data_IF_749821506661
#
_entry.id   IF_749821506661
#
_cell.length_a   1.000
_cell.length_b   1.000
_cell.length_c   1.000
_cell.angle_alpha   90.00
_cell.angle_beta   90.00
_cell.angle_gamma   90.00
#
_symmetry.space_group_name_H-M   'P 1'
#
loop_
_entity.id
_entity.type
_entity.pdbx_description
1 polymer ?
#
# COMPACT_ATOMS: atom_id res chain seq x y z
N UNK A 1 -3.17 18.49 3.58
CA UNK A 1 -2.52 17.95 4.94
C UNK A 1 -2.08 16.78 4.57
N UNK A 2 -0.34 16.52 3.99
CA UNK A 2 0.25 15.57 4.08
C UNK A 2 0.28 14.89 5.20
N UNK A 3 -0.10 13.53 4.86
CA UNK A 3 0.32 12.67 5.84
C UNK A 3 1.97 12.18 6.77
N UNK A 4 1.76 12.34 7.77
CA UNK A 4 2.83 12.48 8.34
C UNK A 4 3.80 11.04 7.78
N UNK A 5 3.08 10.21 7.95
CA UNK A 5 4.25 9.10 7.38
C UNK A 5 4.50 9.34 5.89
N UNK A 6 3.93 10.03 5.03
CA UNK A 6 4.48 10.65 3.91
C UNK A 6 5.32 11.43 4.12
N UNK A 7 5.85 12.29 4.80
CA UNK A 7 6.98 13.43 5.06
C UNK A 7 7.88 12.50 5.67
N UNK A 8 8.01 11.58 7.02
CA UNK A 8 8.89 10.98 7.34
C UNK A 8 9.28 9.97 6.28
N UNK A 9 8.74 9.30 5.70
CA UNK A 9 9.38 8.15 4.68
C UNK A 9 10.44 8.96 3.47
N UNK A 10 10.02 10.06 3.33
CA UNK A 10 10.80 11.28 2.54
C UNK A 10 12.44 11.56 3.50
N UNK A 11 12.07 11.91 4.68
CA UNK A 11 13.29 12.19 5.82
C UNK A 11 14.00 11.08 5.10
N UNK A 12 13.91 10.06 5.53
CA UNK A 12 14.44 8.64 5.48
C UNK A 12 15.14 8.50 4.26
N UNK A 13 14.63 8.88 2.72
CA UNK A 13 15.28 8.96 1.67
C UNK A 13 15.97 10.36 1.92
N UNK A 14 15.62 11.29 2.63
CA UNK A 14 17.09 12.35 2.61
C UNK A 14 17.96 11.66 2.96
N UNK A 15 17.71 11.61 3.94
CA UNK A 15 18.76 10.87 4.94
C UNK A 15 20.07 9.55 4.40
N UNK A 16 19.23 8.80 3.61
CA UNK A 16 19.90 7.77 2.99
C UNK A 16 20.97 8.50 2.07
N UNK A 17 20.00 8.91 1.13
CA UNK A 17 20.85 10.09 -0.57
C UNK A 17 21.82 10.67 0.44
N UNK A 18 21.60 11.93 1.68
CA UNK A 18 22.78 12.50 1.85
C UNK A 18 24.05 11.68 2.37
N UNK A 19 23.75 10.34 3.41
CA UNK A 19 25.15 9.32 3.53
C UNK A 19 25.61 8.68 2.10
N UNK A 20 25.03 8.26 1.58
CA UNK A 20 25.59 7.71 0.06
C UNK A 20 26.74 9.43 -0.58
N UNK A 21 26.64 10.38 -0.52
CA UNK A 21 27.18 11.51 -1.09
C UNK A 21 26.46 11.61 -2.27
N UNK A 22 25.56 10.88 -2.91
CA UNK A 22 24.86 11.25 -4.24
C UNK A 22 24.15 12.15 -4.43
N UNK A 23 24.18 13.08 -5.67
CA UNK A 23 22.88 13.67 -6.08
C UNK A 23 21.64 12.95 -6.23
N UNK A 24 20.55 13.29 -5.88
CA UNK A 24 19.44 12.96 -6.82
C UNK A 24 17.86 13.84 -7.05
N UNK A 25 17.16 13.38 -7.90
CA UNK A 25 15.92 14.24 -7.79
C UNK A 25 15.05 12.98 -8.00
N UNK A 26 13.85 13.59 -7.45
CA UNK A 26 12.34 12.70 -7.26
C UNK A 26 11.45 12.69 -8.20
N UNK A 27 11.02 12.17 -9.14
CA UNK A 27 10.60 12.09 -10.19
C UNK A 27 8.84 11.41 -9.77
N UNK A 28 7.38 12.16 -9.82
CA UNK A 28 6.28 11.07 -9.31
C UNK A 28 5.78 10.76 -10.97
N UNK A 29 5.58 9.60 -11.48
CA UNK A 29 4.78 8.87 -12.27
C UNK A 29 3.66 7.73 -12.02
N UNK A 30 3.03 7.62 -12.74
CA UNK A 30 2.40 6.55 -12.53
C UNK A 30 2.83 4.88 -12.28
N UNK A 31 1.98 4.30 -11.85
CA UNK A 31 3.49 2.99 -11.26
C UNK A 31 3.15 1.81 -12.02
N UNK A 32 2.24 2.45 -13.05
CA UNK A 32 2.63 1.04 -14.52
C UNK A 32 3.77 1.65 -15.44
N UNK A 33 4.41 3.20 -14.51
CA UNK A 33 5.36 3.48 -15.56
C UNK A 33 6.71 3.57 -14.84
N UNK A 34 6.46 3.06 -13.74
CA UNK A 34 7.77 3.08 -12.77
C UNK A 34 8.41 2.04 -13.28
N UNK A 35 7.65 0.87 -12.76
CA UNK A 35 8.32 -0.23 -13.50
C UNK A 35 9.26 -0.54 -14.61
N UNK A 36 8.74 -0.10 -15.97
CA UNK A 36 8.96 0.22 -17.13
C UNK A 36 10.30 1.27 -17.12
N UNK A 37 10.46 2.48 -16.51
CA UNK A 37 11.13 3.30 -16.44
C UNK A 37 12.23 3.02 -15.90
N UNK A 38 12.28 2.13 -14.66
CA UNK A 38 13.70 1.78 -13.83
C UNK A 38 14.13 1.19 -14.68
N UNK A 39 13.58 0.09 -15.19
CA UNK A 39 14.27 -1.11 -15.91
C UNK A 39 15.47 -1.37 -17.15
N UNK A 40 14.89 0.33 -17.57
CA UNK A 40 15.43 1.10 -18.82
C UNK A 40 16.91 2.29 -18.27
N UNK A 41 16.73 2.25 -17.01
CA UNK A 41 17.12 3.35 -16.37
C UNK A 41 18.37 2.74 -15.18
N UNK A 42 19.61 2.55 -15.76
CA UNK A 42 20.94 2.07 -14.59
C UNK A 42 21.24 3.54 -14.04
N UNK A 43 20.28 4.65 -13.38
CA UNK A 43 20.74 5.83 -12.39
C UNK A 43 19.48 5.95 -11.95
N UNK A 44 18.79 4.76 -11.83
CA UNK A 44 17.19 5.20 -11.16
C UNK A 44 17.18 4.05 -9.68
N UNK A 45 16.57 4.38 -9.43
CA UNK A 45 15.94 3.80 -7.20
C UNK A 45 14.36 4.20 -7.60
N UNK A 46 13.89 3.03 -7.42
CA UNK A 46 12.48 2.97 -7.04
C UNK A 46 12.33 2.95 -5.52
N UNK A 47 11.65 4.23 -5.35
CA UNK A 47 10.98 4.62 -4.00
C UNK A 47 9.49 3.86 -3.12
N UNK A 48 9.28 3.36 -1.90
CA UNK A 48 7.83 2.54 -1.58
C UNK A 48 7.72 1.32 -1.97
N UNK A 49 8.86 1.00 -2.39
CA UNK A 49 8.12 -0.64 -3.25
C UNK A 49 8.26 -1.90 -2.29
N UNK A 50 6.87 -2.61 -1.82
CA UNK A 50 6.66 -3.94 -1.10
C UNK A 50 7.99 -4.80 -1.60
N UNK A 51 8.52 -5.62 -0.80
CA UNK A 51 9.29 -6.85 -1.45
C UNK A 51 8.52 -8.15 -0.91
N UNK A 52 8.09 -8.66 -2.44
CA UNK A 52 7.62 -9.69 -2.53
C UNK A 52 8.20 -11.03 -3.09
N UNK A 53 7.45 -11.93 -3.16
CA UNK A 53 8.14 -13.80 -3.70
C UNK A 53 8.45 -12.93 -5.37
N UNK A 54 7.73 -12.70 -5.61
CA UNK A 54 7.13 -12.16 -7.27
C UNK A 54 8.20 -11.19 -7.67
N UNK A 55 8.84 -10.89 -6.73
CA UNK A 55 10.00 -9.18 -7.20
C UNK A 55 10.89 -9.57 -6.86
N UNK A 56 11.43 -10.57 -5.89
CA UNK A 56 12.51 -10.81 -5.11
C UNK A 56 13.74 -10.93 -5.91
N UNK A 57 13.92 -11.16 -7.09
CA UNK A 57 15.06 -11.39 -7.76
C UNK A 57 15.15 -10.33 -9.27
N UNK A 58 14.37 -9.31 -9.09
CA UNK A 58 14.07 -8.28 -10.29
C UNK A 58 14.71 -7.15 -9.31
N UNK A 59 15.19 -7.05 -8.01
CA UNK A 59 15.76 -5.85 -7.52
C UNK A 59 17.11 -5.82 -6.56
N UNK A 60 17.68 -4.90 -6.10
CA UNK A 60 18.33 -4.91 -5.26
C UNK A 60 17.37 -4.12 -3.83
N UNK A 61 17.31 -4.75 -2.90
CA UNK A 61 16.73 -4.33 -1.69
C UNK A 61 17.64 -3.86 -0.83
N UNK A 62 17.91 -1.77 -1.08
CA UNK A 62 18.75 -1.49 -0.43
C UNK A 62 18.55 -0.92 1.31
N UNK A 63 17.43 -0.35 1.38
CA UNK A 63 16.89 -0.14 2.60
C UNK A 63 15.38 -0.37 3.19
N UNK A 64 15.03 -0.42 4.07
CA UNK A 64 13.25 -1.01 4.32
C UNK A 64 13.19 1.00 4.47
N UNK A 65 12.49 1.79 3.78
CA UNK A 65 12.39 3.24 4.56
C UNK A 65 10.73 3.10 5.13
N UNK A 66 9.65 2.25 5.12
CA UNK A 66 8.67 2.26 5.84
C UNK A 66 8.15 0.56 5.87
N UNK A 67 7.95 0.46 7.56
CA UNK A 67 6.92 -0.83 8.01
C UNK A 67 6.09 -0.76 7.14
N UNK A 68 5.59 -2.46 7.72
CA UNK A 68 4.60 -3.10 7.07
C UNK A 68 3.31 -2.05 7.66
N UNK A 69 2.98 -1.67 6.36
CA UNK A 69 1.34 -1.41 6.50
C UNK A 69 0.32 -2.22 5.97
N UNK A 70 -0.15 -2.90 6.59
CA UNK A 70 -0.78 -3.96 6.69
C UNK A 70 -2.22 -3.52 5.06
N UNK A 71 -2.52 -4.43 4.44
CA UNK A 71 -3.63 -4.17 3.60
C UNK A 71 -4.60 -5.31 3.92
N UNK A 72 -6.20 -4.35 3.69
CA UNK A 72 -7.68 -4.39 4.82
C UNK A 72 -8.38 -4.72 3.06
N UNK A 73 -9.11 -5.78 3.19
CA UNK A 73 -10.14 -6.71 2.23
C UNK A 73 -11.27 -6.12 2.69
N UNK A 74 -12.00 -4.57 2.33
CA UNK A 74 -13.26 -4.65 2.28
C UNK A 74 -14.26 -4.86 1.18
N UNK A 75 -15.63 -5.02 1.94
CA UNK A 75 -16.77 -5.16 1.09
C UNK A 75 -17.94 -4.04 1.34
N UNK A 76 -18.95 -3.91 0.87
CA UNK A 76 -20.48 -3.47 1.44
C UNK A 76 -21.42 -3.86 2.45
N UNK A 77 -20.92 -5.31 2.21
CA UNK A 77 -22.19 -6.01 3.48
C UNK A 77 -21.14 -6.70 4.50
N UNK A 78 -21.84 -6.45 6.13
CA UNK A 78 -21.14 -7.34 6.79
C UNK A 78 -20.62 -8.49 6.76
N UNK A 79 -19.34 -9.23 7.37
CA UNK A 79 -19.39 -10.54 7.03
C UNK A 79 -20.05 -11.31 7.56
N UNK A 80 -20.70 -10.73 8.68
CA UNK A 80 -21.58 -11.71 9.77
C UNK A 80 -22.45 -12.13 8.71
N UNK A 81 -23.13 -11.36 7.43
CA UNK A 81 -24.38 -11.22 6.75
C UNK A 81 -23.66 -13.32 6.17
N UNK A 82 -22.70 -13.11 5.56
CA UNK A 82 -22.64 -13.84 4.59
C UNK A 82 -21.12 -15.11 5.20
N UNK A 83 -21.55 -16.19 5.78
CA UNK A 83 -20.41 -17.08 6.24
C UNK A 83 -19.61 -17.53 5.16
N UNK A 84 -20.35 -17.67 4.26
CA UNK A 84 -19.54 -18.68 3.05
C UNK A 84 -19.11 -17.88 1.62
N UNK A 85 -18.76 -15.99 2.38
CA UNK A 85 -17.43 -15.55 1.34
C UNK A 85 -16.33 -16.23 0.81
N UNK A 86 -15.70 -16.88 1.76
CA UNK A 86 -14.71 -16.78 1.54
C UNK A 86 -15.04 -18.18 0.48
N UNK A 87 -15.55 -19.03 0.72
CA UNK A 87 -16.22 -20.47 -0.29
C UNK A 87 -16.46 -20.31 -1.59
N UNK A 88 -17.38 -18.97 -1.53
CA UNK A 88 -17.91 -18.37 -2.97
C UNK A 88 -16.67 -17.76 -4.16
N UNK A 89 -15.73 -16.76 -2.55
CA UNK A 89 -14.28 -16.46 -3.73
C UNK A 89 -13.59 -17.78 -4.59
N UNK A 90 -13.49 -18.05 -3.55
CA UNK A 90 -12.54 -19.93 -4.09
C UNK A 90 -13.52 -20.16 -5.71
N UNK A 91 -15.00 -20.01 -5.38
CA UNK A 91 -15.64 -20.72 -6.43
C UNK A 91 -16.18 -19.75 -7.67
N UNK A 92 -15.13 -18.01 -7.53
CA UNK A 92 -15.19 -17.40 -8.47
C UNK A 92 -16.76 -17.07 -8.69
N UNK A 93 -17.08 -17.14 -7.47
CA UNK A 93 -19.16 -15.85 -7.24
C UNK A 93 -18.60 -14.59 -7.02
N UNK A 94 -17.50 -14.04 -6.52
CA UNK A 94 -17.20 -12.99 -5.96
C UNK A 94 -15.74 -12.52 -6.80
N UNK A 95 -15.91 -11.24 -6.31
CA UNK A 95 -15.28 -10.11 -7.42
C UNK A 95 -14.47 -9.18 -6.93
N UNK A 96 -13.19 -8.70 -7.02
CA UNK A 96 -12.47 -7.76 -6.84
C UNK A 96 -11.77 -6.90 -7.66
N UNK A 97 -11.79 -5.33 -7.33
CA UNK A 97 -10.48 -4.71 -8.30
C UNK A 97 -9.38 -4.20 -7.50
N UNK A 98 -8.06 -4.20 -8.40
CA UNK A 98 -7.41 -3.87 -8.14
C UNK A 98 -6.73 -2.83 -9.35
N UNK A 99 -5.07 -2.31 -8.75
CA UNK A 99 -4.84 -1.54 -9.68
C UNK A 99 -3.82 -2.37 -10.34
N UNK A 100 -3.22 -2.83 -11.77
CA UNK A 100 -2.41 -3.27 -12.22
C UNK A 100 -1.61 -3.29 -11.86
N UNK A 101 -0.34 -4.50 -11.80
CA UNK A 101 1.20 -4.62 -11.39
C UNK A 101 1.22 -4.17 -10.26
N UNK A 102 0.20 -3.96 -9.59
CA UNK A 102 -0.07 -3.47 -7.80
C UNK A 102 0.21 -4.68 -6.93
N UNK A 103 1.05 -4.36 -6.02
CA UNK A 103 0.82 -6.06 -4.84
C UNK A 103 -0.52 -6.03 -4.64
N UNK A 104 -1.54 -5.34 -4.72
CA UNK A 104 -2.54 -5.66 -4.48
C UNK A 104 -3.28 -7.35 -5.35
N UNK A 105 -3.45 -6.68 -6.55
CA UNK A 105 -3.50 -7.83 -7.29
C UNK A 105 -2.64 -8.95 -6.95
N UNK A 106 -1.37 -9.06 -6.67
CA UNK A 106 -0.85 -10.28 -6.11
C UNK A 106 -1.27 -10.99 -4.81
N UNK A 107 -1.63 -10.16 -3.86
CA UNK A 107 -2.27 -10.29 -2.43
C UNK A 107 -3.92 -11.18 -3.11
N UNK A 108 -4.60 -10.26 -3.63
CA UNK A 108 -6.05 -10.72 -4.04
C UNK A 108 -5.44 -12.53 -4.71
N UNK A 109 -4.69 -13.21 -5.63
CA UNK A 109 -4.73 -14.12 -5.98
C UNK A 109 -4.44 -15.14 -5.09
N UNK A 110 -3.36 -14.74 -3.97
CA UNK A 110 -3.19 -15.40 -2.77
C UNK A 110 -4.31 -15.79 -1.85
N UNK A 111 -5.14 -14.72 -2.07
CA UNK A 111 -6.65 -14.79 -0.77
C UNK A 111 -7.26 -15.61 -1.65
N UNK A 112 -7.18 -16.41 -3.00
CA UNK A 112 -7.75 -17.48 -3.49
C UNK A 112 -9.32 -16.84 -4.69
N UNK A 113 -9.11 -15.50 -4.42
CA UNK A 113 -9.48 -15.07 -6.02
C UNK A 113 -8.64 -15.89 -7.43
N UNK A 114 -9.90 -16.45 -7.99
CA UNK A 114 -9.76 -16.53 -9.52
C UNK A 114 -9.24 -15.36 -10.15
N UNK A 115 -8.31 -15.68 -11.52
CA UNK A 115 -8.33 -14.80 -11.96
C UNK A 115 -8.77 -13.47 -12.95
N UNK A 116 -9.36 -14.66 -13.24
CA UNK A 116 -10.71 -14.04 -14.01
C UNK A 116 -11.75 -12.99 -13.32
N UNK A 117 -11.62 -13.01 -12.06
CA UNK A 117 -12.87 -12.26 -11.10
C UNK A 117 -12.37 -11.10 -10.56
N UNK A 118 -10.83 -11.10 -10.75
CA UNK A 118 -10.39 -9.87 -10.34
C UNK A 118 -10.13 -8.37 -11.69
N UNK A 119 -10.62 -7.50 -11.35
CA UNK A 119 -10.74 -6.54 -12.50
C UNK A 119 -9.49 -5.35 -11.98
N UNK A 120 -8.36 -5.85 -13.10
CA UNK A 120 -7.19 -5.03 -13.05
C UNK A 120 -7.33 -3.76 -14.14
N UNK A 121 -7.67 -2.97 -12.73
CA UNK A 121 -7.61 -1.11 -13.32
C UNK A 121 -6.38 -0.85 -13.59
N UNK A 122 -6.35 0.18 -15.67
CA UNK A 122 -4.92 0.37 -15.80
C UNK A 122 -5.31 2.14 -15.71
N UNK A 123 -6.66 2.92 -15.41
CA UNK A 123 -6.65 3.98 -14.80
C UNK A 123 -5.98 4.44 -13.28
N UNK A 124 -5.35 5.47 -13.22
CA UNK A 124 -5.10 5.98 -12.38
C UNK A 124 -5.63 6.92 -11.37
N UNK A 125 -6.95 7.26 -11.99
CA UNK A 125 -8.20 7.71 -11.26
C UNK A 125 -8.14 7.80 -9.86
N UNK A 126 -7.99 8.44 -9.03
CA UNK A 126 -8.02 8.57 -7.43
C UNK A 126 -9.52 7.97 -7.02
N UNK A 127 -9.91 7.47 -5.97
CA UNK A 127 -10.35 6.43 -5.37
C UNK A 127 -11.34 5.36 -6.59
N UNK A 128 -10.89 5.27 -7.46
CA UNK A 128 -11.65 4.60 -8.82
C UNK A 128 -12.49 3.42 -8.28
N UNK A 129 -11.45 2.21 -7.48
CA UNK A 129 -11.51 1.00 -7.09
C UNK A 129 -12.85 0.86 -5.88
N UNK A 130 -13.07 2.55 -4.98
CA UNK A 130 -13.76 3.11 -3.96
C UNK A 130 -15.35 3.01 -5.02
N UNK A 131 -15.15 4.09 -5.69
CA UNK A 131 -16.82 4.32 -6.59
C UNK A 131 -16.79 2.12 -7.68
N UNK A 132 -15.67 2.04 -7.96
CA UNK A 132 -16.69 0.34 -8.54
C UNK A 132 -17.38 -0.17 -7.53
N UNK A 133 -16.70 -0.29 -6.44
CA UNK A 133 -17.51 -0.96 -5.18
C UNK A 133 -18.69 -0.55 -4.91
N UNK A 134 -18.70 0.82 -4.60
CA UNK A 134 -20.17 1.46 -3.95
C UNK A 134 -21.00 1.00 -5.60
N UNK A 135 -21.04 1.14 -6.57
CA UNK A 135 -21.52 0.81 -7.45
C UNK A 135 -22.07 -0.05 -7.87
N UNK A 136 -21.57 -1.60 -7.26
CA UNK A 136 -21.74 -2.65 -6.58
C UNK A 136 -21.00 -3.75 -8.25
N UNK A 137 -20.03 -2.96 -8.97
CA UNK A 137 -19.31 -3.17 -10.36
C UNK A 137 -18.44 -4.36 -9.73
N UNK A 138 -17.84 -4.44 -8.71
CA UNK A 138 -17.13 -5.54 -7.95
C UNK A 138 -17.46 -5.50 -6.61
N UNK A 139 -17.58 -7.18 -5.71
CA UNK A 139 -17.73 -7.63 -4.28
C UNK A 139 -16.75 -6.65 -3.43
N UNK A 140 -15.65 -6.80 -3.72
CA UNK A 140 -14.40 -6.52 -2.94
C UNK A 140 -13.52 -5.41 -3.36
N UNK A 141 -12.73 -4.84 -2.57
CA UNK A 141 -11.30 -3.92 -3.09
C UNK A 141 -10.39 -4.16 -1.77
N UNK A 142 -9.02 -4.44 -2.23
CA UNK A 142 -7.93 -4.46 -0.94
C UNK A 142 -6.92 -2.50 -1.15
N UNK A 143 -7.51 -2.46 0.39
CA UNK A 143 -7.18 -0.86 0.14
C UNK A 143 -6.09 -0.85 1.70
N UNK A 144 -4.52 -0.11 1.47
CA UNK A 144 -4.28 0.51 3.00
C UNK A 144 -5.76 1.33 3.82
N UNK A 145 -5.50 1.36 5.01
CA UNK A 145 -6.76 2.26 5.76
C UNK A 145 -6.69 3.84 5.88
N UNK A 146 -4.92 3.99 5.69
CA UNK A 146 -5.09 5.56 4.99
C UNK A 146 -5.72 5.82 3.91
N UNK A 147 -4.84 5.49 2.65
CA UNK A 147 -5.75 5.21 1.43
C UNK A 147 -6.89 5.18 0.85
N UNK A 148 -7.75 4.35 1.89
CA UNK A 148 -9.15 4.33 1.77
C UNK A 148 -9.77 5.75 2.52
N UNK A 149 -9.24 6.54 3.70
CA UNK A 149 -9.62 7.16 4.49
C UNK A 149 -9.68 8.68 3.71
N UNK A 150 -8.47 9.00 2.70
CA UNK A 150 -8.00 9.99 2.24
C UNK A 150 -8.93 10.12 1.31
N UNK A 151 -9.43 8.99 0.72
CA UNK A 151 -10.73 8.63 -0.34
C UNK A 151 -11.93 9.14 -0.07
N UNK A 152 -12.15 8.57 1.08
CA UNK A 152 -14.03 8.46 1.62
C UNK A 152 -13.68 10.42 2.05
N UNK A 153 -12.80 10.64 2.60
CA UNK A 153 -12.68 12.09 2.88
C UNK A 153 -13.05 13.13 1.62
N UNK A 154 -11.88 12.95 0.56
CA UNK A 154 -12.45 13.70 -0.28
C UNK A 154 -13.82 13.30 -1.73
N UNK A 155 -14.33 12.00 -0.96
CA UNK A 155 -15.57 12.15 -1.98
C UNK A 155 -16.58 12.01 -0.74
N UNK A 156 -16.91 12.69 0.32
CA UNK A 156 -17.63 13.03 1.38
C UNK A 156 -18.42 11.93 1.42
N UNK A 157 -17.33 11.14 1.81
CA UNK A 157 -18.50 9.41 2.57
C UNK A 157 -17.61 8.96 3.53
N UNK A 158 -19.34 8.13 4.19
CA UNK A 158 -19.07 7.75 5.54
C UNK A 158 -18.35 6.58 5.52
N UNK A 159 -17.48 5.63 5.99
CA UNK A 159 -16.42 4.74 6.05
C UNK A 159 -16.60 3.84 7.22
N UNK A 160 -18.34 4.04 7.22
CA UNK A 160 -19.35 2.80 8.06
C UNK A 160 -19.66 1.92 7.12
N UNK A 161 -19.62 2.59 5.57
CA UNK A 161 -20.09 1.92 4.30
C UNK A 161 -19.20 0.58 3.82
N UNK A 162 -17.96 0.93 4.74
CA UNK A 162 -17.37 -0.33 3.94
C UNK A 162 -16.88 -1.44 5.36
N UNK A 163 -17.02 -2.43 5.04
CA UNK A 163 -16.99 -3.70 6.21
C UNK A 163 -15.68 -4.48 5.67
N UNK A 164 -14.55 -4.28 6.96
CA UNK A 164 -13.82 -4.85 6.63
C UNK A 164 -13.98 -6.60 6.96
N UNK A 165 -13.31 -7.16 5.93
CA UNK A 165 -13.39 -8.97 5.73
C UNK A 165 -12.15 -9.17 5.87
N UNK A 166 -10.91 -9.10 6.15
CA UNK A 166 -9.48 -9.10 6.28
C UNK A 166 -8.25 -8.40 6.52
N UNK A 167 -7.65 -8.31 7.23
CA UNK A 167 -6.39 -7.60 7.49
C UNK A 167 -5.35 -8.59 7.39
N UNK A 168 -4.26 -8.14 5.89
CA UNK A 168 -3.24 -8.89 5.27
C UNK A 168 -2.19 -8.00 5.75
N UNK A 169 -1.03 -8.61 6.89
CA UNK A 169 0.01 -8.18 7.39
C UNK A 169 0.71 -8.18 5.90
N UNK A 170 1.82 -6.93 5.49
CA UNK A 170 2.43 -6.86 4.53
C UNK A 170 4.13 -7.11 4.90
N UNK A 171 5.22 -7.01 4.19
CA UNK A 171 6.47 -6.37 4.37
C UNK A 171 6.31 -4.91 4.26
N UNK A 172 7.91 -4.62 4.86
CA UNK A 172 7.87 -3.11 4.73
C UNK A 172 7.98 -3.14 3.15
N UNK A 173 8.15 -1.93 3.05
CA UNK A 173 8.18 -0.74 1.79
C UNK A 173 10.10 -0.80 1.99
N UNK A 174 10.28 -0.82 0.52
CA UNK A 174 12.14 -0.51 0.42
C UNK A 174 12.29 0.44 -1.05
N UNK A 175 13.16 0.92 -0.40
CA UNK A 175 13.76 1.75 -1.43
C UNK A 175 15.01 0.39 -2.27
N UNK A 176 14.68 0.16 -3.72
CA UNK A 176 15.30 -0.41 -3.94
C UNK A 176 15.67 -0.12 -5.79
N UNK A 177 16.97 -0.58 -6.11
CA UNK A 177 17.62 -0.56 -7.05
C UNK A 177 17.15 -1.76 -8.26
N UNK A 178 16.33 -1.26 -9.32
CA UNK A 178 16.97 -2.66 -9.93
C UNK A 178 17.94 -3.06 -10.99
N UNK A 179 17.79 -4.62 -11.03
CA UNK A 179 19.18 -5.28 -11.45
C UNK A 179 20.06 -4.89 -12.44
N UNK A 180 19.36 -3.86 -13.50
CA UNK A 180 20.50 -3.56 -14.58
C UNK A 180 21.37 -1.85 -14.01
N UNK A 181 21.53 -1.76 -12.48
CA UNK A 181 21.40 -0.67 -11.94
C UNK A 181 23.08 -0.26 -12.07
N UNK A 182 23.87 0.79 -12.28
CA UNK A 182 25.23 1.28 -12.89
C UNK A 182 25.76 -0.05 -11.61
N UNK A 183 26.93 -0.52 -11.77
CA UNK A 183 27.86 -1.09 -10.45
C UNK A 183 28.43 -0.07 -9.46
N UNK A 184 29.10 0.92 -10.45
CA UNK A 184 29.70 1.83 -8.70
C UNK A 184 28.76 2.62 -8.24
N UNK A 185 27.30 3.12 -8.90
CA UNK A 185 26.63 3.30 -8.20
C UNK A 185 25.75 2.63 -6.89
N UNK A 186 25.55 1.15 -7.11
CA UNK A 186 25.19 -0.23 -6.45
C UNK A 186 26.06 -0.13 -5.51
N UNK A 187 27.52 -0.22 -5.42
CA UNK A 187 28.78 -0.12 -4.44
C UNK A 187 28.58 1.08 -3.50
N UNK A 188 28.34 2.10 -3.67
CA UNK A 188 28.33 3.42 -3.16
C UNK A 188 27.06 3.07 -2.01
N UNK A 189 25.58 2.64 -3.05
CA UNK A 189 24.49 2.32 -1.71
C UNK A 189 24.15 1.50 -0.80
N UNK A 190 24.84 0.40 -1.03
CA UNK A 190 25.14 -0.70 -0.29
C UNK A 190 25.77 -0.53 0.96
N UNK A 191 26.68 0.45 0.63
CA UNK A 191 27.63 0.79 1.89
C UNK A 191 27.15 2.09 2.47
N UNK A 192 25.63 2.05 2.25
CA UNK A 192 25.14 3.35 3.61
C UNK A 192 24.52 2.52 4.77
N UNK A 193 25.18 2.59 5.58
CA UNK A 193 24.73 2.36 7.25
C UNK A 193 23.25 3.36 7.32
N UNK A 194 22.36 2.64 7.95
CA UNK A 194 21.25 2.91 8.66
C UNK A 194 20.69 2.70 9.49
N UNK A 195 21.61 1.58 10.61
CA UNK A 195 21.02 0.72 11.70
C UNK A 195 20.98 1.33 12.40
N UNK A 196 21.16 2.68 12.71
CA UNK A 196 21.25 3.69 13.78
C UNK A 196 19.35 4.89 14.22
N UNK A 197 19.21 4.17 12.62
CA UNK A 197 17.83 5.15 12.66
C UNK A 197 16.68 3.64 12.82
N UNK A 198 15.40 4.17 14.00
CA UNK A 198 14.49 3.24 13.86
C UNK A 198 14.10 3.38 13.12
N UNK A 199 13.11 1.72 12.58
CA UNK A 199 12.21 1.98 12.02
C UNK A 199 11.32 2.52 11.69
N UNK A 200 10.77 3.33 10.90
CA UNK A 200 9.38 3.90 10.58
C UNK A 200 8.29 3.04 10.56
N UNK A 201 7.62 3.35 11.86
CA UNK A 201 6.42 2.96 12.00
C UNK A 201 4.99 3.64 11.13
N UNK A 202 4.27 2.81 10.91
CA UNK A 202 2.54 3.83 10.47
C UNK A 202 2.46 4.20 11.75
N UNK A 203 2.40 5.13 12.31
CA UNK A 203 1.63 5.83 13.84
C UNK A 203 -0.06 5.58 13.66
N UNK A 204 -0.05 4.09 13.96
CA UNK A 204 -1.25 3.94 14.01
C UNK A 204 -2.08 5.14 15.34
N UNK A 205 -2.90 5.67 14.70
CA UNK A 205 -3.88 7.06 15.58
C UNK A 205 -4.71 6.03 16.07
N UNK A 206 -4.31 4.79 17.04
CA UNK A 206 -5.21 4.34 18.29
C UNK A 206 -5.15 5.28 19.01
N UNK A 207 -6.43 5.94 19.50
CA UNK A 207 -6.31 6.65 20.88
C UNK A 207 -7.08 6.30 21.37
N UNK A 208 -5.64 5.96 22.14
CA UNK A 208 -5.74 4.84 23.69
C UNK A 208 -6.08 6.04 24.72
N UNK A 209 -7.69 6.00 24.19
CA UNK A 209 -8.88 6.25 26.18
C UNK A 209 -9.63 5.27 25.85
N UNK A 210 -8.91 4.40 27.54
CA UNK A 210 -9.91 3.23 27.41
C UNK A 210 -10.78 3.43 27.45
N UNK A 211 -11.36 2.09 26.71
CA UNK A 211 -12.86 1.23 27.79
C UNK A 211 -12.67 -0.24 26.92
N UNK A 212 -12.23 -1.13 27.80
CA UNK A 212 -12.77 -2.47 27.21
C UNK A 212 -14.53 -2.57 27.29
N UNK A 213 -14.69 -2.58 26.41
CA UNK A 213 -15.78 -3.60 25.90
C UNK A 213 -16.20 -3.88 24.52
N UNK A 214 -16.41 -5.04 23.65
CA UNK A 214 -17.11 -5.16 22.58
C UNK A 214 -16.93 -5.25 21.54
N UNK A 215 -16.42 -5.91 20.61
CA UNK A 215 -16.08 -6.18 19.43
C UNK A 215 -17.15 -5.84 17.95
N UNK A 216 -16.45 -4.74 17.77
CA UNK A 216 -17.15 -3.39 16.90
C UNK A 216 -15.56 -2.78 15.93
N UNK A 217 -15.02 -3.64 15.00
CA UNK A 217 -14.28 -3.16 14.11
C UNK A 217 -14.88 -2.38 12.96
N UNK A 218 -15.59 -1.05 13.99
CA UNK A 218 -15.75 0.03 12.91
C UNK A 218 -14.34 1.04 12.20
N UNK A 219 -14.80 1.30 11.34
CA UNK A 219 -13.72 1.85 10.16
C UNK A 219 -13.91 3.56 10.69
N UNK A 220 -13.46 3.81 11.75
CA UNK A 220 -13.44 5.59 11.74
C UNK A 220 -12.16 6.14 11.33
N UNK A 221 -12.50 6.60 9.96
CA UNK A 221 -11.63 7.73 9.25
C UNK A 221 -11.67 9.28 10.59
N UNK A 222 -10.91 9.40 11.41
CA UNK A 222 -10.75 10.24 12.10
C UNK A 222 -10.03 11.50 11.70
N UNK A 223 -11.35 12.57 10.94
CA UNK A 223 -10.23 14.04 11.67
C UNK A 223 -10.57 14.49 12.79
N UNK A 224 -9.68 14.76 13.43
CA UNK A 224 -9.67 15.53 14.76
C UNK A 224 -9.37 16.47 14.11
N UNK A 225 -10.11 17.75 14.74
CA UNK A 225 -10.34 19.13 14.51
C UNK A 225 -9.68 19.23 16.04
N UNK A 226 -8.40 19.61 16.22
CA UNK A 226 -7.79 20.31 17.24
C UNK A 226 -8.47 21.43 17.65
N UNK A 227 -9.42 21.59 18.74
CA UNK A 227 -10.16 22.62 18.96
C UNK A 227 -9.27 23.32 18.96
N UNK A 228 -10.08 24.89 19.01
CA UNK A 228 -9.73 26.27 19.57
C UNK A 228 -8.60 26.59 20.44
#
# INVERSE_FOLDING_TARGET
MKDDVTVASFDRLAVFMRRSGLRYEVNFVPWARVLRKISENDHALVFQIVRTSQREDDYHWLVPILDSNPLHLYGLESPDKNPDVWREIREGKRSAACHRDSVHCTVLEEMGFPPYTILRISSEQPALTEQLLLRKRVDFILRFKESLCNNLILLNLDARLFHLYKTIEQKPDYLAAPKNINPDILKILQQVDMSDLPPLKFRQVLTSNGSKDSGDDDLTCGLERVGD
#
